data_IF_856660395675
#
_entry.id   IF_856660395675
#
_cell.length_a   1.000
_cell.length_b   1.000
_cell.length_c   1.000
_cell.angle_alpha   90.00
_cell.angle_beta   90.00
_cell.angle_gamma   90.00
#
_symmetry.space_group_name_H-M   'P 1'
#
loop_
_entity.id
_entity.type
_entity.pdbx_description
1 polymer ?
#
# COMPACT_ATOMS: atom_id res chain seq x y z
N UNK A 1 -1.16 -34.50 -17.86
CA UNK A 1 -0.64 -33.53 -16.59
C UNK A 1 -1.29 -32.27 -16.57
N UNK A 2 -1.93 -31.97 -16.04
CA UNK A 2 -3.06 -30.40 -15.82
C UNK A 2 -2.48 -29.54 -14.81
N UNK A 3 -1.71 -28.71 -16.01
CA UNK A 3 -1.40 -27.29 -15.61
C UNK A 3 -1.62 -26.89 -15.05
N UNK A 4 -1.99 -26.81 -13.53
CA UNK A 4 -2.67 -25.36 -12.71
C UNK A 4 -2.03 -24.17 -13.44
N UNK A 5 -3.38 -23.60 -13.65
CA UNK A 5 -3.01 -22.11 -14.38
C UNK A 5 -3.01 -20.94 -13.55
N UNK A 6 -2.83 -21.05 -12.33
CA UNK A 6 -2.60 -20.03 -10.93
C UNK A 6 -1.31 -19.41 -10.72
N UNK A 7 -0.51 -19.31 -11.43
CA UNK A 7 0.55 -18.15 -11.13
C UNK A 7 -0.16 -16.79 -10.89
N UNK A 8 0.39 -16.27 -9.86
CA UNK A 8 -0.05 -14.73 -9.71
C UNK A 8 0.19 -13.93 -10.54
N UNK A 9 -1.10 -13.14 -11.16
CA UNK A 9 0.01 -12.70 -12.36
C UNK A 9 0.22 -10.97 -11.78
N UNK A 10 1.54 -10.85 -11.72
CA UNK A 10 2.25 -9.66 -11.50
C UNK A 10 1.90 -8.25 -12.80
N UNK A 11 0.88 -7.45 -11.62
CA UNK A 11 0.88 -6.32 -12.42
C UNK A 11 1.30 -5.31 -12.49
N UNK A 12 1.59 -4.35 -13.01
CA UNK A 12 2.46 -2.86 -12.61
C UNK A 12 0.99 -2.21 -12.22
N UNK A 13 0.09 -2.02 -12.55
CA UNK A 13 -1.20 -1.07 -12.12
C UNK A 13 -2.46 -1.84 -12.24
N UNK A 14 -3.32 -1.04 -11.15
CA UNK A 14 -4.65 -1.74 -11.48
C UNK A 14 -5.61 -0.76 -10.75
N UNK A 15 -6.96 -0.43 -11.26
CA UNK A 15 -7.88 0.36 -10.73
C UNK A 15 -8.43 0.18 -10.05
N UNK A 16 -8.78 0.28 -8.81
CA UNK A 16 -9.51 0.22 -7.37
C UNK A 16 -11.06 0.25 -7.85
N UNK A 17 -11.76 0.02 -7.15
CA UNK A 17 -13.22 -0.28 -7.32
C UNK A 17 -14.09 1.45 -6.96
N UNK A 18 -13.03 2.49 -7.03
CA UNK A 18 -13.43 3.52 -6.22
C UNK A 18 -12.57 4.60 -7.74
N UNK A 19 -11.88 4.45 -8.62
CA UNK A 19 -11.28 4.63 -10.03
C UNK A 19 -9.82 5.11 -9.51
N UNK A 20 -9.80 4.65 -8.66
CA UNK A 20 -8.13 5.12 -8.40
C UNK A 20 -7.09 4.24 -8.86
N UNK A 21 -6.17 4.45 -9.81
CA UNK A 21 -4.85 4.17 -10.10
C UNK A 21 -3.78 3.81 -9.28
N UNK A 22 -3.78 3.07 -8.94
CA UNK A 22 -2.94 1.78 -7.81
C UNK A 22 -1.44 1.48 -9.11
N UNK A 23 -0.22 1.92 -8.83
CA UNK A 23 0.56 1.60 -9.45
C UNK A 23 1.73 0.81 -8.73
N UNK A 24 3.20 -0.01 -8.97
CA UNK A 24 4.47 -0.08 -8.22
C UNK A 24 5.14 1.29 -8.27
N UNK A 25 5.92 0.87 -7.29
CA UNK A 25 6.59 2.15 -6.92
C UNK A 25 5.70 3.45 -6.17
N UNK A 26 4.51 3.58 -5.76
CA UNK A 26 3.67 4.96 -5.72
C UNK A 26 3.50 4.44 -3.85
N UNK A 27 4.04 5.70 -3.59
CA UNK A 27 3.86 6.07 -1.77
C UNK A 27 2.85 6.16 -1.43
N UNK A 28 2.50 5.72 -0.16
CA UNK A 28 1.27 5.64 0.52
C UNK A 28 1.48 5.54 2.03
N UNK A 29 0.67 6.35 2.81
CA UNK A 29 0.47 5.99 4.36
C UNK A 29 -0.94 5.71 5.18
N UNK A 30 -1.05 5.34 6.01
CA UNK A 30 -1.75 5.01 6.62
C UNK A 30 -2.98 6.60 7.18
N UNK A 31 -3.70 6.41 6.60
CA UNK A 31 -4.30 7.86 6.85
C UNK A 31 -5.74 7.88 7.95
N UNK A 32 -5.92 6.60 9.26
CA UNK A 32 -6.33 6.69 10.23
C UNK A 32 -6.10 7.83 11.53
N UNK A 33 -7.04 8.05 12.13
CA UNK A 33 -6.66 8.90 12.87
C UNK A 33 -6.05 8.45 14.17
N UNK A 34 -6.21 7.27 14.46
CA UNK A 34 -5.59 6.54 16.13
C UNK A 34 -4.80 5.28 15.53
N UNK A 35 -3.78 5.60 14.57
CA UNK A 35 -2.78 4.66 14.41
C UNK A 35 -1.56 5.67 14.53
N UNK A 36 -0.37 5.32 15.20
CA UNK A 36 0.57 5.42 15.46
C UNK A 36 1.50 4.79 16.27
N UNK A 37 2.83 5.11 15.06
CA UNK A 37 3.22 5.70 14.05
C UNK A 37 2.39 5.63 13.02
N UNK A 38 2.39 6.47 11.91
CA UNK A 38 1.40 6.60 10.81
C UNK A 38 3.01 6.15 9.77
N UNK A 39 2.11 4.70 9.69
CA UNK A 39 3.19 4.24 8.92
C UNK A 39 2.95 4.46 7.02
N UNK A 40 4.90 4.59 6.76
CA UNK A 40 4.84 5.29 5.06
C UNK A 40 5.12 4.00 4.16
N UNK A 41 4.51 3.56 3.07
CA UNK A 41 5.08 2.35 2.64
C UNK A 41 5.07 2.65 1.48
N UNK A 42 5.90 1.89 0.29
CA UNK A 42 5.71 1.61 -1.19
C UNK A 42 5.28 0.34 -1.53
N UNK A 43 4.63 0.83 -2.68
CA UNK A 43 3.91 -0.58 -3.36
C UNK A 43 5.25 -1.01 -4.35
N UNK A 44 5.44 -2.26 -3.54
CA UNK A 44 6.59 -3.33 -4.46
C UNK A 44 6.12 -3.86 -5.66
N UNK A 45 5.18 -4.92 -5.55
CA UNK A 45 4.37 -5.71 -6.27
C UNK A 45 2.76 -5.18 -6.43
N UNK A 46 2.23 -5.81 -7.30
CA UNK A 46 0.73 -5.91 -7.43
C UNK A 46 0.32 -7.56 -7.85
N UNK A 47 0.03 -8.00 -7.30
CA UNK A 47 -0.90 -9.50 -7.22
C UNK A 47 -2.13 -9.66 -7.13
N UNK A 48 -2.35 -10.57 -8.61
CA UNK A 48 -4.11 -10.72 -8.77
C UNK A 48 -4.14 -12.50 -8.08
N UNK A 49 -5.03 -12.97 -7.49
CA UNK A 49 -5.54 -14.13 -6.93
C UNK A 49 -6.84 -14.28 -6.83
N UNK A 50 -7.98 -15.15 -7.35
CA UNK A 50 -9.33 -15.02 -7.12
C UNK A 50 -10.10 -13.95 -7.72
N UNK A 51 -9.17 -13.32 -8.23
CA UNK A 51 -10.04 -11.74 -9.20
C UNK A 51 -9.84 -10.76 -8.03
N UNK A 52 -9.06 -11.24 -6.70
CA UNK A 52 -9.03 -10.29 -5.83
C UNK A 52 -7.25 -9.29 -6.14
N UNK A 53 -7.18 -8.16 -6.04
CA UNK A 53 -6.28 -7.70 -6.59
C UNK A 53 -5.51 -7.24 -4.83
N UNK A 54 -4.11 -7.34 -4.53
CA UNK A 54 -3.23 -6.95 -3.45
C UNK A 54 -2.34 -6.25 -3.64
N UNK A 55 -1.97 -5.33 -3.22
CA UNK A 55 -0.55 -5.02 -3.46
C UNK A 55 0.32 -5.13 -2.23
N UNK A 56 1.20 -5.95 -2.77
CA UNK A 56 2.58 -6.02 -1.71
C UNK A 56 3.29 -4.69 -1.62
N UNK A 57 3.23 -4.45 0.26
CA UNK A 57 3.86 -3.13 0.35
C UNK A 57 5.15 -2.87 1.39
N UNK A 58 6.12 -2.66 1.03
CA UNK A 58 7.15 -2.14 1.52
C UNK A 58 7.41 -0.96 2.61
N UNK A 59 7.08 -1.43 4.01
CA UNK A 59 6.98 -0.30 5.28
C UNK A 59 8.22 -0.05 5.30
N UNK A 60 9.22 1.38 5.16
CA UNK A 60 10.09 1.59 5.58
C UNK A 60 10.27 2.73 6.85
N UNK A 61 9.37 3.37 7.59
CA UNK A 61 9.04 4.27 8.91
C UNK A 61 8.18 4.01 8.97
N UNK A 62 7.71 4.93 10.08
CA UNK A 62 6.54 5.53 10.69
C UNK A 62 6.94 6.61 11.16
N UNK A 63 5.83 7.45 11.05
CA UNK A 63 5.91 8.84 11.70
C UNK A 63 5.39 9.21 12.76
N UNK A 64 5.76 9.00 14.21
CA UNK A 64 5.11 9.18 15.24
C UNK A 64 4.73 10.34 15.61
N UNK A 65 3.30 10.00 15.62
CA UNK A 65 2.07 11.53 15.85
C UNK A 65 2.44 12.75 16.81
N UNK A 66 3.18 12.29 18.01
CA UNK A 66 2.99 13.29 19.30
C UNK A 66 4.37 13.51 18.69
N UNK A 67 5.48 13.53 18.29
CA UNK A 67 6.79 14.07 18.15
C UNK A 67 7.06 14.56 16.55
N UNK A 68 6.17 13.80 15.90
CA UNK A 68 6.66 14.02 14.35
C UNK A 68 7.86 13.31 14.05
N UNK A 69 8.16 12.75 14.70
CA UNK A 69 10.02 11.83 14.90
C UNK A 69 9.67 10.80 13.76
N UNK A 70 10.64 10.44 13.07
CA UNK A 70 10.43 9.12 11.77
C UNK A 70 11.25 8.09 12.73
N UNK A 71 10.12 7.06 12.90
CA UNK A 71 10.45 5.37 13.78
C UNK A 71 10.89 4.96 12.59
N UNK A 72 12.17 3.88 12.29
CA UNK A 72 12.42 2.81 11.41
C UNK A 72 11.60 1.93 11.69
N UNK A 73 10.99 1.48 10.31
CA UNK A 73 10.15 -0.41 10.64
C UNK A 73 10.40 -0.51 9.28
N UNK A 74 10.90 -1.82 9.04
CA UNK A 74 11.19 -3.05 7.99
C UNK A 74 10.00 -3.84 8.22
N UNK A 75 9.11 -4.09 7.51
CA UNK A 75 8.03 -4.90 7.29
C UNK A 75 7.23 -4.83 5.83
N UNK A 76 7.19 -5.60 5.28
CA UNK A 76 6.39 -6.29 3.90
C UNK A 76 4.45 -6.66 4.56
N UNK A 77 4.25 -6.07 3.90
CA UNK A 77 2.32 -6.26 3.99
C UNK A 77 1.54 -6.24 3.07
N UNK A 78 0.84 -7.25 2.59
CA UNK A 78 -0.36 -7.59 1.56
C UNK A 78 -1.21 -6.45 1.59
N UNK A 79 -2.14 -5.80 1.01
CA UNK A 79 -2.66 -4.66 1.31
C UNK A 79 -4.21 -4.43 0.40
N UNK A 80 -5.04 -5.26 0.37
CA UNK A 80 -6.38 -4.86 -0.29
C UNK A 80 -6.33 -3.43 -1.48
N UNK A 81 -6.13 -3.40 -2.40
CA UNK A 81 -6.06 -2.24 -3.36
C UNK A 81 -7.71 -1.52 -3.00
N UNK A 82 -8.64 -1.93 -3.24
CA UNK A 82 -10.10 -1.61 -2.86
C UNK A 82 -9.66 -0.47 -1.31
N UNK A 83 -8.82 -0.39 -0.44
CA UNK A 83 -8.46 0.12 0.66
C UNK A 83 -7.27 0.97 0.65
N UNK A 84 -6.87 1.24 -0.62
CA UNK A 84 -6.09 2.51 -1.15
C UNK A 84 -6.82 3.27 -1.51
N UNK A 85 -7.69 4.25 -0.69
CA UNK A 85 -7.91 5.46 -0.92
C UNK A 85 -8.18 6.59 0.33
N UNK A 86 -8.21 7.43 0.74
CA UNK A 86 -8.29 8.30 1.60
C UNK A 86 -9.48 8.35 2.74
N UNK A 87 -9.94 6.96 3.15
CA UNK A 87 -11.25 7.47 4.61
C UNK A 87 -10.69 6.63 5.78
N UNK A 88 -11.12 7.37 6.68
CA UNK A 88 -11.21 7.16 8.14
C UNK A 88 -10.25 5.86 8.45
N UNK A 89 -10.29 4.74 7.73
CA UNK A 89 -9.69 3.24 7.87
C UNK A 89 -8.53 2.89 6.76
N UNK A 90 -8.68 3.89 5.43
CA UNK A 90 -7.73 3.54 4.53
C UNK A 90 -6.33 3.88 4.58
N UNK A 91 -6.39 4.54 3.24
CA UNK A 91 -4.69 4.96 2.93
C UNK A 91 -4.67 6.25 2.24
N UNK A 92 -3.76 7.25 2.26
CA UNK A 92 -3.83 8.35 1.55
C UNK A 92 -2.25 8.70 0.43
N UNK A 93 -2.23 8.81 -0.42
CA UNK A 93 -1.15 8.74 -1.17
C UNK A 93 -0.22 9.84 -1.11
N UNK A 94 1.10 9.65 -0.65
CA UNK A 94 1.88 10.37 -0.81
C UNK A 94 2.81 10.76 -2.56
N UNK A 95 2.82 12.59 -2.05
CA UNK A 95 3.66 12.49 -3.16
C UNK A 95 5.02 12.55 -3.22
N UNK A 96 5.94 11.80 -3.53
CA UNK A 96 7.48 11.66 -3.92
C UNK A 96 8.11 12.55 -3.55
N UNK A 97 7.65 13.90 -4.27
CA UNK A 97 8.22 15.32 -3.84
C UNK A 97 7.75 15.91 -2.93
N UNK A 98 7.07 15.53 -1.47
CA UNK A 98 7.03 16.36 -1.06
C UNK A 98 8.15 15.42 0.28
N UNK A 99 9.12 16.03 0.70
CA UNK A 99 10.11 15.41 1.42
C UNK A 99 9.07 15.91 3.55
N UNK A 100 8.40 14.86 3.70
CA UNK A 100 8.42 14.97 5.08
C UNK A 100 9.72 14.82 5.99
#
# INVERSE_FOLDING_TARGET
>A
MTTNPHDPTNLTEVANKRGTFIRVGQQWCDNSPTRDPIRHFTIEAIEETYGHHQAICRITHGTDRATGGRVPIDRVVSIDVDRLHPVRTGYRQVDPSDPT
#
